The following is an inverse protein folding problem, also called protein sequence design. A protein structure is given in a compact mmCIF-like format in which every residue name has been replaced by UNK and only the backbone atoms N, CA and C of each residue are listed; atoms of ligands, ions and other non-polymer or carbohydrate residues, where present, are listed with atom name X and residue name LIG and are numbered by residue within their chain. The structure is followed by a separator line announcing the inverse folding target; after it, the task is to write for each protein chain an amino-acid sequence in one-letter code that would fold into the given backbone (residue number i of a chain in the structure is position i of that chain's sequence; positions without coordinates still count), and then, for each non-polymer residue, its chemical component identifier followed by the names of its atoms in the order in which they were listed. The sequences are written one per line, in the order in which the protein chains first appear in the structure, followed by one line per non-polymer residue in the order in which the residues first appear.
data_IF_757679591406
#
_entry.id   IF_757679591406
#
_cell.length_a   1.000
_cell.length_b   1.000
_cell.length_c   1.000
_cell.angle_alpha   90.00
_cell.angle_beta   90.00
_cell.angle_gamma   90.00
#
_symmetry.space_group_name_H-M   'P 1'
#
loop_
_entity.id
_entity.type
_entity.pdbx_description
1 polymer ?
#
# COMPACT_ATOMS: atom_id res chain seq x y z
N UNK A 1 2.98 16.85 3.80
CA UNK A 1 1.76 16.23 2.47
C UNK A 1 1.20 14.79 3.23
N UNK A 2 0.08 15.28 3.39
CA UNK A 2 -1.10 13.56 3.96
C UNK A 2 -1.00 12.56 2.80
N UNK A 3 -1.04 12.92 1.67
CA UNK A 3 -1.01 12.01 0.61
C UNK A 3 0.60 11.92 -0.48
N UNK A 4 0.78 10.64 -0.41
CA UNK A 4 2.15 11.37 -0.87
C UNK A 4 2.38 9.91 -1.90
N UNK A 5 2.86 10.05 -3.57
CA UNK A 5 2.74 9.13 -4.26
C UNK A 5 4.23 9.38 -4.78
N UNK A 6 4.85 7.45 -4.28
CA UNK A 6 6.28 7.55 -4.77
C UNK A 6 6.24 6.69 -6.36
N UNK A 7 6.56 7.04 -7.12
CA UNK A 7 6.41 6.87 -8.17
C UNK A 7 7.75 7.32 -9.01
N UNK A 8 8.62 6.93 -10.12
CA UNK A 8 8.90 6.89 -11.25
C UNK A 8 8.80 7.02 -12.28
N UNK A 9 9.53 7.43 -13.58
CA UNK A 9 9.52 7.29 -14.92
C UNK A 9 8.86 5.51 -15.01
N UNK A 10 9.54 5.09 -14.04
CA UNK A 10 9.70 2.90 -14.64
C UNK A 10 8.04 2.37 -13.81
N UNK A 11 7.62 3.27 -12.36
CA UNK A 11 7.46 2.16 -11.63
C UNK A 11 6.43 3.25 -10.77
N UNK A 12 5.26 2.66 -10.52
CA UNK A 12 4.57 3.49 -9.39
C UNK A 12 4.58 2.74 -8.02
N UNK A 13 5.50 2.94 -7.49
CA UNK A 13 6.09 2.51 -6.42
C UNK A 13 5.00 2.14 -4.89
N UNK A 14 4.55 2.97 -4.70
CA UNK A 14 3.46 3.29 -3.73
C UNK A 14 3.17 4.90 -3.49
N UNK A 15 1.82 4.37 -2.49
CA UNK A 15 0.80 5.53 -2.44
C UNK A 15 1.08 5.46 -0.55
N UNK A 16 1.12 6.40 -0.28
CA UNK A 16 1.34 6.80 1.40
C UNK A 16 0.55 7.77 1.83
N UNK A 17 -0.55 7.50 2.52
CA UNK A 17 -1.79 7.63 3.09
C UNK A 17 -1.58 8.43 4.48
N UNK A 18 -1.46 9.61 5.16
CA UNK A 18 -0.65 9.45 6.40
C UNK A 18 -2.11 9.86 7.28
N UNK A 19 -2.01 9.31 8.67
CA UNK A 19 -2.25 9.18 9.98
C UNK A 19 -3.48 10.64 9.56
N UNK A 20 -2.91 11.95 9.62
CA UNK A 20 -3.89 12.89 9.78
C UNK A 20 -4.34 13.50 8.40
N UNK A 21 -4.63 12.55 7.41
CA UNK A 21 -5.30 12.71 6.27
C UNK A 21 -6.96 12.65 6.61
N UNK A 22 -7.83 13.58 6.01
CA UNK A 22 -9.32 14.00 6.71
C UNK A 22 -9.74 14.15 5.10
N UNK A 23 -10.54 12.48 4.88
CA UNK A 23 -11.58 12.78 4.00
C UNK A 23 -12.74 13.58 3.88
N UNK A 24 -13.38 13.77 2.23
CA UNK A 24 -14.60 14.20 2.75
C UNK A 24 -15.24 12.77 2.06
N UNK A 25 -16.25 12.38 3.11
CA UNK A 25 -17.36 11.27 2.62
C UNK A 25 -16.17 9.76 1.92
N UNK A 26 -16.58 9.28 0.64
CA UNK A 26 -15.75 8.07 0.63
C UNK A 26 -14.83 9.05 -0.82
N UNK A 27 -13.33 8.18 -0.37
CA UNK A 27 -12.44 9.08 -1.90
C UNK A 27 -11.61 7.58 -2.22
N UNK A 28 -11.50 7.42 -3.31
CA UNK A 28 -10.70 6.26 -3.87
C UNK A 28 -8.79 7.45 -4.29
N UNK A 29 -7.96 6.65 -3.99
CA UNK A 29 -6.73 7.34 -4.34
C UNK A 29 -5.71 6.74 -5.35
N UNK A 30 -6.23 5.71 -6.19
CA UNK A 30 -5.91 5.17 -6.86
C UNK A 30 -6.86 5.14 -8.30
N UNK A 31 -6.46 4.91 -9.34
CA UNK A 31 -6.62 4.71 -10.47
C UNK A 31 -7.81 3.81 -10.84
N UNK A 32 -9.13 3.92 -11.48
CA UNK A 32 -10.29 3.12 -11.46
C UNK A 32 -10.08 1.55 -12.57
N UNK A 33 -8.58 1.07 -13.37
CA UNK A 33 -8.20 -0.06 -13.63
C UNK A 33 -7.01 -0.32 -12.61
N UNK A 34 -6.79 0.28 -11.69
CA UNK A 34 -5.75 -0.61 -10.76
C UNK A 34 -6.88 -1.87 -10.12
N UNK A 35 -5.85 -3.13 -10.05
CA UNK A 35 -6.57 -4.40 -9.47
C UNK A 35 -6.79 -4.16 -7.92
N UNK A 36 -6.10 -3.25 -7.65
CA UNK A 36 -6.41 -2.90 -6.27
C UNK A 36 -6.46 -1.52 -5.71
N UNK A 37 -7.49 -1.25 -4.55
CA UNK A 37 -8.19 -0.03 -4.98
C UNK A 37 -7.96 0.27 -3.54
N UNK A 38 -7.59 1.23 -2.97
CA UNK A 38 -7.36 2.14 -2.16
C UNK A 38 -8.10 3.16 -1.70
N UNK A 39 -8.85 3.40 -1.12
CA UNK A 39 -9.62 4.27 -0.59
C UNK A 39 -10.12 5.06 0.97
N UNK A 40 -10.42 5.81 1.75
CA UNK A 40 -10.86 6.64 2.56
C UNK A 40 -12.63 6.47 2.89
N UNK A 41 -12.73 6.28 3.53
CA UNK A 41 -14.64 6.64 3.87
C UNK A 41 -14.84 7.47 5.64
N UNK A 42 -15.56 8.38 5.38
CA UNK A 42 -15.52 9.52 6.42
C UNK A 42 -17.17 9.54 6.76
N UNK A 43 -17.68 9.44 7.69
CA UNK A 43 -19.54 9.72 7.51
C UNK A 43 -19.62 10.27 8.86
N UNK A 44 -20.83 10.91 9.12
CA UNK A 44 -21.36 11.22 10.33
C UNK A 44 -21.75 10.83 11.18
N UNK A 45 -22.10 10.58 12.38
CA UNK A 45 -23.50 9.64 13.31
C UNK A 45 -24.71 9.60 12.27
N UNK A 46 -24.88 8.54 12.62
CA UNK A 46 -26.45 8.27 11.70
C UNK A 46 -26.65 8.20 9.88
N UNK A 47 -25.21 8.27 9.48
CA UNK A 47 -25.20 7.95 8.42
C UNK A 47 -25.44 5.94 7.92
N UNK A 48 -26.41 5.57 7.46
CA UNK A 48 -26.23 4.32 6.80
C UNK A 48 -26.35 3.95 5.23
N UNK A 49 -25.38 3.36 5.13
CA UNK A 49 -25.15 3.11 3.28
C UNK A 49 -26.48 1.90 3.32
N UNK A 50 -26.78 2.05 2.45
CA UNK A 50 -27.77 1.17 1.64
C UNK A 50 -27.32 -0.56 1.90
N UNK A 51 -27.71 -1.28 2.06
CA UNK A 51 -27.46 -2.60 2.08
C UNK A 51 -27.08 -3.36 0.71
N UNK A 52 -26.17 -4.07 -0.18
CA UNK A 52 -25.57 -4.18 -1.20
C UNK A 52 -24.91 -5.27 -1.41
N UNK A 53 -24.45 -5.88 -2.30
CA UNK A 53 -23.79 -6.98 -2.63
C UNK A 53 -22.67 -6.49 -3.56
N UNK A 54 -21.86 -6.82 -3.89
CA UNK A 54 -20.87 -6.48 -4.82
C UNK A 54 -21.02 -7.83 -6.34
N UNK A 55 -21.51 -7.38 -7.32
CA UNK A 55 -21.47 -8.36 -8.36
C UNK A 55 -19.53 -9.01 -8.79
N UNK A 56 -20.38 -10.62 -8.48
CA UNK A 56 -19.24 -11.30 -9.27
C UNK A 56 -18.99 -11.36 -10.29
N UNK A 57 -17.86 -11.10 -10.78
CA UNK A 57 -16.88 -10.82 -12.63
C UNK A 57 -15.68 -11.09 -12.53
N UNK A 58 -15.39 -12.03 -13.62
CA UNK A 58 -14.12 -12.35 -13.87
C UNK A 58 -13.04 -11.33 -14.30
N UNK A 59 -12.43 -11.48 -13.57
CA UNK A 59 -10.79 -10.37 -13.27
C UNK A 59 -9.55 -10.99 -13.97
N UNK A 60 -8.80 -10.25 -14.50
CA UNK A 60 -7.32 -11.11 -14.41
C UNK A 60 -6.73 -10.26 -13.77
N UNK A 61 -6.07 -10.47 -12.83
CA UNK A 61 -5.09 -9.74 -12.20
C UNK A 61 -3.51 -10.90 -11.82
N UNK A 62 -2.47 -9.74 -12.12
CA UNK A 62 -0.99 -10.20 -12.45
C UNK A 62 -0.40 -9.71 -11.50
N UNK A 63 -0.51 -8.88 -11.14
CA UNK A 63 0.35 -7.96 -9.82
C UNK A 63 -0.31 -8.13 -8.50
N UNK A 64 0.46 -8.67 -7.42
CA UNK A 64 0.74 -8.63 -6.24
C UNK A 64 0.35 -7.06 -5.53
N UNK A 65 -0.30 -6.66 -5.03
CA UNK A 65 -0.32 -5.45 -4.60
C UNK A 65 -0.47 -5.57 -3.44
N UNK A 66 0.17 -4.95 -2.24
CA UNK A 66 -0.33 -5.04 -0.93
C UNK A 66 -0.18 -3.58 -0.08
N UNK A 67 -1.34 -3.62 0.67
CA UNK A 67 -1.29 -2.25 1.48
C UNK A 67 -0.87 -2.66 3.57
N UNK A 68 -0.43 -2.13 4.15
CA UNK A 68 0.54 -1.66 5.29
C UNK A 68 -0.14 -0.71 5.98
N UNK A 69 -1.00 -1.06 7.08
CA UNK A 69 -1.52 -0.20 8.01
C UNK A 69 -0.48 -0.53 9.53
N UNK A 70 0.15 0.57 9.82
CA UNK A 70 1.07 0.89 11.33
C UNK A 70 -0.01 0.65 12.48
N UNK A 71 -0.38 0.01 13.44
CA UNK A 71 -0.50 0.00 14.54
C UNK A 71 -0.27 0.52 15.55
N UNK A 72 1.35 0.42 15.43
CA UNK A 72 2.12 1.02 16.64
C UNK A 72 3.95 0.93 16.10
N UNK A 73 4.79 1.42 16.44
CA UNK A 73 6.14 1.33 16.28
C UNK A 73 6.60 2.56 14.95
N UNK A 74 7.31 2.03 14.08
CA UNK A 74 8.08 2.95 12.94
C UNK A 74 8.75 1.95 11.98
N UNK A 75 8.61 2.17 10.75
CA UNK A 75 9.50 1.37 10.00
C UNK A 75 9.74 2.50 8.67
N UNK A 76 10.89 1.97 7.99
CA UNK A 76 10.92 2.29 6.75
C UNK A 76 10.91 1.53 5.51
N UNK A 77 10.61 1.78 4.43
CA UNK A 77 10.34 1.26 3.25
C UNK A 77 11.29 2.12 2.30
N UNK A 78 11.81 0.93 1.99
CA UNK A 78 12.87 1.66 0.37
C UNK A 78 12.48 1.21 -0.31
N UNK A 79 12.59 2.56 -1.72
CA UNK A 79 12.55 1.56 -2.77
C UNK A 79 13.36 1.79 -3.98
N UNK A 80 13.62 0.95 -4.51
CA UNK A 80 14.45 0.53 -5.41
C UNK A 80 14.32 0.67 -7.41
N UNK A 81 15.90 1.39 -7.64
CA UNK A 81 15.73 1.14 -9.18
C UNK A 81 16.66 0.91 -9.67
N UNK A 82 16.94 0.14 -10.42
CA UNK A 82 17.90 -0.10 -11.04
C UNK A 82 19.13 -1.06 -9.63
N UNK A 83 19.10 -1.58 -8.87
CA UNK A 83 19.47 -2.03 -8.03
C UNK A 83 20.01 -1.23 -7.10
N UNK A 84 19.33 -0.03 -7.01
CA UNK A 84 19.54 1.88 -6.40
C UNK A 84 18.83 1.85 -5.42
N UNK A 85 18.96 2.66 -4.42
CA UNK A 85 17.53 3.09 -4.09
C UNK A 85 17.20 4.55 -4.52
N UNK A 86 15.78 4.37 -5.13
CA UNK A 86 15.36 5.19 -5.46
C UNK A 86 14.93 6.45 -4.62
N UNK A 87 14.28 5.46 -3.31
CA UNK A 87 13.68 6.75 -2.95
C UNK A 87 13.22 6.00 -1.09
N UNK A 88 13.06 6.62 -0.08
CA UNK A 88 12.76 6.18 1.60
C UNK A 88 11.37 6.70 2.11
N UNK A 89 10.68 6.48 2.61
CA UNK A 89 9.83 6.69 3.48
C UNK A 89 9.96 6.39 4.77
N UNK A 90 9.02 7.14 5.79
CA UNK A 90 9.20 6.27 6.96
C UNK A 90 7.61 6.17 6.95
N UNK A 91 7.08 4.92 8.11
CA UNK A 91 5.80 5.18 8.53
C UNK A 91 5.75 4.94 10.27
N UNK A 92 4.58 5.78 10.44
CA UNK A 92 4.47 6.01 11.53
C UNK A 92 2.50 5.17 12.17
N UNK A 93 2.75 5.25 12.87
CA UNK A 93 1.30 4.88 13.46
C UNK A 93 -0.04 5.70 12.94
N UNK A 94 -0.90 4.68 11.99
CA UNK A 94 -1.60 5.49 11.50
C UNK A 94 -1.65 5.29 10.44
N UNK A 95 -0.22 5.29 9.75
CA UNK A 95 -0.08 5.65 8.51
C UNK A 95 -0.58 4.26 7.84
N UNK A 96 -0.89 4.71 6.42
CA UNK A 96 -1.17 3.61 5.52
C UNK A 96 -0.35 3.72 3.95
N UNK A 97 0.35 2.55 4.15
CA UNK A 97 1.14 2.37 2.91
C UNK A 97 0.35 1.19 1.48
N UNK A 98 -0.06 1.80 0.52
CA UNK A 98 0.04 0.87 -0.55
C UNK A 98 0.86 0.34 -1.59
N UNK A 99 1.38 -0.76 -1.02
CA UNK A 99 2.94 -1.24 -2.42
C UNK A 99 2.62 -1.57 -3.65
N UNK A 100 2.21 -0.89 -4.74
CA UNK A 100 2.09 -1.50 -6.07
C UNK A 100 3.38 -2.23 -6.80
N UNK A 101 4.25 -1.62 -6.87
CA UNK A 101 5.08 -2.46 -8.17
C UNK A 101 6.62 -1.74 -7.50
N UNK A 102 7.21 -3.00 -8.41
CA UNK A 102 8.76 -2.29 -7.86
C UNK A 102 9.44 -3.11 -7.03
N UNK A 103 10.72 -2.77 -6.56
CA UNK A 103 11.50 -3.79 -5.42
C UNK A 103 11.26 -2.69 -4.04
N UNK A 104 10.73 -3.12 -3.37
CA UNK A 104 10.79 -2.49 -1.78
C UNK A 104 11.34 -3.46 -0.78
N UNK A 105 11.69 -2.55 0.10
CA UNK A 105 12.25 -3.55 1.52
C UNK A 105 11.67 -2.77 2.82
N UNK A 106 10.97 -3.46 3.84
CA UNK A 106 10.70 -2.92 5.39
C UNK A 106 11.76 -2.96 6.17
N UNK A 107 12.37 -1.60 6.60
CA UNK A 107 13.09 -1.83 7.73
C UNK A 107 12.55 -1.58 9.40
N UNK A 108 12.63 -2.28 10.34
CA UNK A 108 12.26 -1.93 11.53
C UNK A 108 13.06 -1.01 12.41
N UNK A 109 12.34 -0.06 12.64
CA UNK A 109 13.04 1.49 13.53
C UNK A 109 12.46 0.98 14.54
N UNK A 110 11.62 1.34 14.83
CA UNK A 110 11.14 0.68 16.38
C UNK A 110 10.11 -0.30 16.24
N UNK A 111 10.34 -1.44 17.26
CA UNK A 111 9.35 -2.55 17.56
C UNK A 111 7.79 -2.23 16.77
N UNK A 112 7.38 -2.80 16.02
CA UNK A 112 6.21 -2.59 15.47
C UNK A 112 5.35 -3.65 14.99
N UNK A 113 3.68 -3.12 14.74
CA UNK A 113 2.81 -4.18 15.00
C UNK A 113 2.09 -3.34 13.49
N UNK A 114 1.91 -4.03 12.42
CA UNK A 114 0.95 -3.34 11.57
C UNK A 114 -0.30 -4.43 10.53
N UNK A 115 -1.10 -4.30 9.81
CA UNK A 115 -1.97 -5.19 9.17
C UNK A 115 -1.56 -5.19 8.14
N UNK A 116 -1.45 -6.12 7.49
CA UNK A 116 -1.18 -5.84 5.84
C UNK A 116 -2.37 -6.82 5.32
N UNK A 117 -2.98 -6.66 4.23
CA UNK A 117 -3.79 -6.69 3.36
C UNK A 117 -3.28 -7.09 1.62
N UNK A 118 -3.61 -8.24 1.39
CA UNK A 118 -2.48 -8.34 -0.05
C UNK A 118 -3.66 -9.28 -0.80
N UNK A 119 -3.18 -9.16 -2.25
CA UNK A 119 -3.83 -9.88 -2.92
C UNK A 119 -3.81 -11.08 -3.09
N UNK A 120 -4.54 -12.13 -2.70
CA UNK A 120 -4.48 -13.25 -2.92
C UNK A 120 -4.88 -13.74 -4.49
N UNK A 121 -4.90 -15.48 -5.02
CA UNK A 121 -4.84 -16.22 -3.88
C UNK A 121 -3.44 -16.39 -3.23
N UNK A 122 -2.70 -17.14 -2.13
CA UNK A 122 -1.26 -17.28 -1.74
C UNK A 122 -1.12 -18.53 -1.36
N UNK A 123 0.15 -19.24 -2.41
CA UNK A 123 0.05 -20.52 -2.10
C UNK A 123 1.95 -20.80 -1.01
N UNK A 124 2.69 -20.24 -1.38
CA UNK A 124 4.08 -19.98 -0.43
C UNK A 124 5.01 -18.53 -0.98
N UNK A 125 5.62 -18.68 -0.18
CA UNK A 125 6.89 -17.38 -0.29
C UNK A 125 7.69 -17.32 -1.64
N UNK A 126 8.17 -18.79 -2.17
CA UNK A 126 8.33 -18.85 -3.33
C UNK A 126 7.73 -18.64 -4.49
N UNK A 127 6.33 -18.65 -4.62
CA UNK A 127 5.41 -18.80 -5.37
C UNK A 127 5.35 -16.58 -5.84
N UNK A 128 5.11 -16.32 -4.33
CA UNK A 128 4.84 -15.02 -4.35
C UNK A 128 6.31 -14.11 -4.38
N UNK A 129 6.85 -14.19 -4.26
CA UNK A 129 8.27 -13.50 -3.45
C UNK A 129 9.73 -13.76 -4.94
N UNK A 130 10.10 -12.96 -4.97
CA UNK A 130 11.60 -13.41 -5.18
C UNK A 130 12.58 -12.65 -4.58
N UNK A 131 13.11 -12.79 -3.79
CA UNK A 131 14.36 -12.01 -3.09
C UNK A 131 15.65 -11.40 -3.96
N UNK A 132 15.99 -9.84 -4.28
CA UNK A 132 16.56 -9.72 -5.04
C UNK A 132 17.88 -8.84 -4.41
N UNK A 133 19.27 -8.74 -4.87
CA UNK A 133 20.08 -8.30 -4.34
C UNK A 133 20.40 -6.49 -4.91
N UNK A 134 20.34 -6.09 -3.81
CA UNK A 134 20.55 -4.19 -3.99
C UNK A 134 21.92 -3.64 -3.89
N UNK A 135 22.28 -2.81 -4.26
CA UNK A 135 23.38 -1.67 -3.69
C UNK A 135 23.33 -1.05 -3.01
N UNK A 136 24.08 -1.31 -1.45
CA UNK A 136 24.28 -0.15 -0.44
C UNK A 136 25.44 0.31 -0.49
N UNK A 137 24.83 1.92 -0.50
CA UNK A 137 25.87 2.76 -0.25
C UNK A 137 25.71 3.80 0.88
#
# INVERSE_FOLDING_TARGET
MVLEKIFSEKYRYAIILRDGHEPDGTMFYTEKDDSFQLGTIKHESGYIEPPHIHKKKEKIILDVVESLYIVYGKVAVDFFEDEKKFSSTILNPGDTALLIEGIHRIRVLKSFKGVKVKQGPYQSIEDDKEYVEVIES
#
